data_IF_225130813794
#
_entry.id   IF_225130813794
#
_cell.length_a   1.000
_cell.length_b   1.000
_cell.length_c   1.000
_cell.angle_alpha   90.00
_cell.angle_beta   90.00
_cell.angle_gamma   90.00
#
_symmetry.space_group_name_H-M   'P 1'
#
loop_
_entity.id
_entity.type
_entity.pdbx_description
1 polymer ?
#
# COMPACT_ATOMS: atom_id res chain seq x y z
N UNK A 1 23.12 11.33 2.97
CA UNK A 1 22.86 11.76 1.47
C UNK A 1 21.31 11.33 1.59
N UNK A 2 20.57 11.97 1.67
CA UNK A 2 19.05 11.62 2.00
C UNK A 2 18.11 11.36 0.55
N UNK A 3 18.60 10.24 0.64
CA UNK A 3 17.96 9.45 -0.39
C UNK A 3 16.28 9.53 -0.26
N UNK A 4 15.60 10.43 -1.01
CA UNK A 4 14.06 10.31 -1.41
C UNK A 4 14.27 9.38 -1.74
N UNK A 5 13.96 8.39 -1.36
CA UNK A 5 13.34 7.08 -1.93
C UNK A 5 12.29 7.35 -2.67
N UNK A 6 12.31 7.91 -4.29
CA UNK A 6 11.43 7.84 -5.16
C UNK A 6 10.49 6.64 -5.63
N UNK A 7 10.54 5.59 -4.62
CA UNK A 7 9.43 4.58 -5.16
C UNK A 7 7.95 5.04 -5.33
N UNK A 8 7.61 4.85 -6.67
CA UNK A 8 6.38 4.83 -7.00
C UNK A 8 5.27 4.49 -5.54
N UNK A 9 4.48 5.73 -5.67
CA UNK A 9 3.38 4.76 -3.88
C UNK A 9 2.98 3.52 -4.71
N UNK A 10 3.03 2.37 -3.70
CA UNK A 10 2.14 0.96 -4.08
C UNK A 10 0.84 1.12 -3.18
N UNK A 11 -0.33 0.77 -3.41
CA UNK A 11 -1.34 0.46 -3.08
C UNK A 11 -2.14 -0.35 -2.88
N UNK A 12 -2.50 -0.56 -1.84
CA UNK A 12 -2.99 -2.22 -1.44
C UNK A 12 -3.91 -2.54 -2.43
N UNK A 13 -4.11 -4.12 -2.96
CA UNK A 13 -4.96 -4.33 -3.82
C UNK A 13 -6.21 -4.96 -3.11
N UNK A 14 -6.40 -5.25 -1.60
CA UNK A 14 -7.18 -5.91 -0.92
C UNK A 14 -6.85 -5.18 0.53
N UNK A 15 -8.31 -5.30 1.64
CA UNK A 15 -7.70 -4.95 2.70
C UNK A 15 -7.23 -6.47 3.06
N UNK A 16 -5.22 -5.83 3.92
CA UNK A 16 -4.80 -6.72 4.32
C UNK A 16 -4.69 -6.20 6.22
N UNK A 17 -4.38 -7.16 6.58
CA UNK A 17 -3.77 -6.97 7.94
C UNK A 17 -1.54 -7.29 7.94
N UNK A 18 -0.93 -6.63 8.20
CA UNK A 18 0.50 -7.25 8.13
C UNK A 18 0.47 -7.61 9.60
N UNK A 19 0.97 -8.92 10.14
CA UNK A 19 0.62 -9.40 11.53
C UNK A 19 2.16 -9.01 12.35
N UNK A 20 2.99 -8.71 10.99
CA UNK A 20 4.57 -8.22 11.58
C UNK A 20 4.65 -7.19 12.12
N UNK A 21 3.91 -6.30 11.62
CA UNK A 21 3.66 -4.81 12.39
C UNK A 21 2.79 -4.40 12.96
N UNK A 22 1.60 -5.15 12.89
CA UNK A 22 0.31 -5.06 13.22
C UNK A 22 -0.59 -3.63 12.87
N UNK A 23 -0.16 -3.26 11.34
CA UNK A 23 -0.18 -2.25 10.61
C UNK A 23 -1.97 -3.22 9.45
N UNK A 24 -3.04 -2.21 9.58
CA UNK A 24 -4.01 -2.67 8.78
C UNK A 24 -4.37 -1.67 7.76
N UNK A 25 -4.11 -2.23 6.16
CA UNK A 25 -3.94 -1.87 5.07
C UNK A 25 -5.25 -1.66 4.34
N UNK A 26 -5.81 -0.72 3.94
CA UNK A 26 -7.18 -0.64 3.30
C UNK A 26 -7.00 -0.39 1.70
N UNK A 27 -8.14 -1.25 1.14
CA UNK A 27 -7.99 -1.76 -0.57
C UNK A 27 -7.74 -0.11 -1.14
N UNK A 28 -6.84 -0.04 -2.07
CA UNK A 28 -6.96 1.74 -2.93
C UNK A 28 -6.31 2.76 -2.03
N UNK A 29 -6.10 2.17 -1.11
CA UNK A 29 -4.69 3.43 -0.32
C UNK A 29 -3.19 2.86 -0.61
N UNK A 30 -2.77 3.72 -0.43
CA UNK A 30 -1.49 4.01 -0.33
C UNK A 30 -1.23 3.42 0.95
N UNK A 31 0.11 2.30 0.36
CA UNK A 31 0.81 1.68 1.24
C UNK A 31 2.06 2.15 2.33
N UNK A 32 2.16 2.45 3.49
CA UNK A 32 3.58 3.23 3.61
C UNK A 32 4.34 2.46 4.05
N UNK A 33 5.39 1.50 3.67
CA UNK A 33 6.34 0.68 4.10
C UNK A 33 7.53 0.41 3.46
N UNK A 34 8.42 -0.34 4.30
CA UNK A 34 9.51 -0.65 3.52
C UNK A 34 9.45 -1.15 1.88
N UNK A 35 10.73 -0.62 1.49
CA UNK A 35 11.09 -1.45 0.44
C UNK A 35 11.06 -3.11 0.47
N UNK A 36 11.61 -3.62 1.54
CA UNK A 36 11.57 -5.11 1.84
C UNK A 36 9.93 -5.40 2.21
N UNK A 37 9.42 -4.85 2.91
CA UNK A 37 8.25 -5.10 3.16
C UNK A 37 6.59 -5.17 1.73
N UNK A 38 6.98 -3.76 0.81
CA UNK A 38 6.62 -3.83 -0.05
C UNK A 38 6.90 -4.99 -1.31
N UNK A 39 8.29 -5.87 -1.33
CA UNK A 39 8.25 -7.04 -2.60
C UNK A 39 7.77 -7.89 -1.65
N UNK A 40 7.72 -7.83 -0.25
CA UNK A 40 6.72 -9.06 -0.08
C UNK A 40 4.95 -8.94 -0.13
N UNK A 41 5.00 -7.95 -0.06
CA UNK A 41 3.34 -7.51 -0.40
C UNK A 41 2.86 -7.66 -1.58
N UNK A 42 4.35 -6.84 -2.75
CA UNK A 42 3.81 -7.21 -3.93
C UNK A 42 4.21 -8.94 -4.57
N UNK A 43 4.77 -9.84 -3.45
CA UNK A 43 4.95 -11.32 -4.15
C UNK A 43 3.98 -11.65 -3.82
N UNK A 44 3.05 -11.57 -2.90
CA UNK A 44 1.74 -11.86 -2.18
C UNK A 44 0.29 -11.49 -2.57
N UNK A 45 0.88 -10.43 -3.71
CA UNK A 45 -0.18 -9.95 -4.70
C UNK A 45 -1.27 -8.76 -3.82
N UNK A 46 -1.22 -8.47 -2.46
CA UNK A 46 -1.44 -7.59 -1.46
C UNK A 46 -1.30 -5.98 -2.00
N UNK A 47 0.34 -5.60 -2.80
CA UNK A 47 0.26 -4.24 -2.84
C UNK A 47 -0.11 -4.03 -4.81
N UNK A 48 -0.21 -3.23 -5.52
CA UNK A 48 0.34 -3.10 -6.63
C UNK A 48 0.76 -1.31 -6.99
N UNK A 49 1.69 -1.23 -8.06
CA UNK A 49 1.81 0.04 -8.29
C UNK A 49 0.61 0.89 -8.88
N UNK A 50 0.00 -0.04 -9.51
CA UNK A 50 -1.39 0.50 -9.96
C UNK A 50 -2.50 1.15 -8.87
N UNK A 51 -2.95 1.86 -9.11
CA UNK A 51 -3.89 2.68 -7.96
C UNK A 51 -5.07 1.74 -8.58
N UNK A 52 -5.88 0.23 -7.66
CA UNK A 52 -6.98 0.32 -7.45
C UNK A 52 -8.16 1.51 -7.55
N UNK A 53 -9.07 1.26 -8.88
CA UNK A 53 -10.03 2.21 -8.84
C UNK A 53 -10.95 1.85 -7.58
N UNK A 54 -10.68 2.25 -6.97
CA UNK A 54 -11.51 2.49 -5.37
C UNK A 54 -12.37 3.70 -5.51
N UNK A 55 -13.50 3.64 -6.02
CA UNK A 55 -14.60 4.84 -5.98
C UNK A 55 -13.99 5.12 -4.27
N UNK A 56 -13.56 6.58 -4.21
CA UNK A 56 -13.35 6.98 -2.72
C UNK A 56 -14.71 6.98 -2.40
N UNK A 57 -14.88 6.52 -0.93
CA UNK A 57 -16.13 7.36 -0.36
C UNK A 57 -15.56 8.58 -0.47
N UNK A 58 -16.55 9.23 -0.92
CA UNK A 58 -16.24 10.69 -0.90
C UNK A 58 -16.37 11.19 0.25
N UNK A 59 -15.10 12.21 0.55
CA UNK A 59 -14.96 12.92 1.78
C UNK A 59 -15.68 13.57 1.99
N UNK A 60 -16.44 13.08 3.49
CA UNK A 60 -18.29 13.35 3.66
C UNK A 60 -17.94 14.81 3.69
N UNK A 61 -18.79 15.59 3.18
CA UNK A 61 -19.63 16.79 2.83
C UNK A 61 -19.55 17.74 4.29
#
# INVERSE_FOLDING_TARGET
MTEKTNTPPMYATRDFNDSGTGKSFVKGKPVAATDGELANYEAGGLVSPDKPKVEQPAAKA
#
